data_IF_910583468229
#
_entry.id   IF_910583468229
#
_cell.length_a   1.000
_cell.length_b   1.000
_cell.length_c   1.000
_cell.angle_alpha   90.00
_cell.angle_beta   90.00
_cell.angle_gamma   90.00
#
_symmetry.space_group_name_H-M   'P 1'
#
loop_
_entity.id
_entity.type
_entity.pdbx_description
1 polymer ?
#
# COMPACT_ATOMS: atom_id res chain seq x y z
N UNK A 1 -0.92 -28.05 -10.89
CA UNK A 1 0.20 -27.75 -10.44
C UNK A 1 1.72 -27.58 -11.29
N UNK A 2 2.10 -26.77 -11.95
CA UNK A 2 3.30 -26.88 -13.04
C UNK A 2 4.51 -26.74 -12.27
N UNK A 3 5.54 -26.82 -12.99
CA UNK A 3 6.63 -26.72 -12.19
C UNK A 3 7.22 -25.56 -12.25
N UNK A 4 8.06 -24.85 -11.44
CA UNK A 4 8.84 -23.55 -11.74
C UNK A 4 10.01 -23.95 -13.16
N UNK A 5 10.81 -24.69 -13.32
CA UNK A 5 11.45 -25.05 -14.13
C UNK A 5 11.06 -25.20 -15.23
N UNK A 6 9.26 -25.56 -15.89
CA UNK A 6 9.00 -25.85 -16.81
C UNK A 6 8.65 -24.10 -17.27
N UNK A 7 8.10 -23.33 -16.27
CA UNK A 7 8.13 -22.32 -16.40
C UNK A 7 8.95 -21.20 -17.11
N UNK A 8 10.97 -21.55 -16.51
CA UNK A 8 11.72 -20.66 -16.60
C UNK A 8 12.14 -21.34 -18.23
N UNK A 9 11.85 -22.59 -18.63
CA UNK A 9 12.15 -23.43 -19.67
C UNK A 9 11.66 -22.88 -20.80
N UNK A 10 10.14 -22.78 -20.81
CA UNK A 10 9.04 -21.72 -21.67
C UNK A 10 9.65 -20.13 -21.92
N UNK A 11 10.37 -19.56 -20.83
CA UNK A 11 10.84 -18.15 -20.98
C UNK A 11 12.09 -18.06 -21.67
N UNK A 12 12.99 -18.91 -21.61
CA UNK A 12 14.45 -19.57 -22.20
C UNK A 12 14.06 -19.45 -23.72
N UNK A 13 13.47 -20.31 -24.16
CA UNK A 13 13.37 -20.72 -25.37
C UNK A 13 12.28 -19.70 -26.04
N UNK A 14 11.85 -18.52 -25.62
CA UNK A 14 11.10 -17.66 -25.93
C UNK A 14 11.86 -16.50 -26.24
N UNK A 15 13.01 -16.50 -25.25
CA UNK A 15 14.17 -15.15 -25.72
C UNK A 15 15.44 -15.79 -26.67
N UNK A 16 15.45 -17.27 -27.00
CA UNK A 16 16.23 -17.72 -27.89
C UNK A 16 17.63 -18.10 -26.88
N UNK A 17 17.46 -18.16 -25.25
CA UNK A 17 18.56 -18.01 -24.62
C UNK A 17 19.32 -19.35 -23.97
N UNK A 18 18.95 -20.53 -24.97
CA UNK A 18 19.30 -22.04 -24.54
C UNK A 18 21.19 -21.95 -24.33
N UNK A 19 21.95 -21.44 -25.01
CA UNK A 19 23.33 -21.07 -24.70
C UNK A 19 23.14 -20.34 -23.08
N UNK A 20 22.70 -19.59 -23.16
CA UNK A 20 23.11 -19.17 -21.38
C UNK A 20 21.57 -19.78 -20.11
N UNK A 21 21.39 -20.99 -20.71
CA UNK A 21 20.11 -21.44 -19.64
C UNK A 21 20.80 -21.63 -18.14
N UNK A 22 21.96 -21.88 -17.91
CA UNK A 22 21.80 -21.69 -16.56
C UNK A 22 22.31 -20.41 -15.25
N UNK A 23 22.56 -19.26 -16.62
CA UNK A 23 22.58 -18.13 -15.36
C UNK A 23 21.32 -17.52 -15.90
N UNK A 24 20.80 -17.96 -17.00
CA UNK A 24 19.02 -17.35 -17.12
C UNK A 24 18.28 -17.61 -16.55
N UNK A 25 18.55 -19.08 -16.20
CA UNK A 25 17.31 -20.10 -15.14
C UNK A 25 18.09 -19.35 -13.22
N UNK A 26 19.27 -19.21 -12.81
CA UNK A 26 19.47 -18.37 -11.87
C UNK A 26 18.91 -17.20 -11.99
N UNK A 27 18.98 -16.23 -12.94
CA UNK A 27 18.28 -14.92 -13.04
C UNK A 27 16.48 -14.84 -12.80
N UNK A 28 15.75 -15.99 -13.47
CA UNK A 28 14.79 -16.42 -13.34
C UNK A 28 14.03 -16.39 -12.00
N UNK A 29 14.92 -17.50 -11.54
CA UNK A 29 15.06 -18.19 -9.84
C UNK A 29 14.66 -17.14 -8.87
N UNK A 30 15.62 -16.13 -8.87
CA UNK A 30 15.93 -14.80 -8.46
C UNK A 30 14.60 -13.68 -8.50
N UNK A 31 14.20 -13.57 -9.79
CA UNK A 31 13.35 -13.02 -9.85
C UNK A 31 12.23 -13.22 -9.78
N UNK A 32 11.71 -14.81 -9.51
CA UNK A 32 10.62 -15.32 -8.74
C UNK A 32 10.65 -15.25 -7.56
N UNK A 33 11.93 -15.56 -6.82
CA UNK A 33 12.02 -15.23 -5.22
C UNK A 33 11.95 -13.53 -4.76
N UNK A 34 12.04 -12.84 -6.07
CA UNK A 34 11.38 -11.88 -5.19
C UNK A 34 9.93 -11.06 -5.52
N UNK A 35 9.47 -11.98 -6.65
CA UNK A 35 7.81 -12.20 -7.12
C UNK A 35 7.32 -12.38 -5.42
N UNK A 36 7.84 -13.74 -5.21
CA UNK A 36 7.11 -14.52 -4.16
C UNK A 36 7.32 -13.21 -2.45
N UNK A 37 8.57 -12.31 -2.43
CA UNK A 37 8.76 -12.05 -1.26
C UNK A 37 8.60 -10.55 -1.03
N UNK A 38 7.41 -9.76 -2.59
CA UNK A 38 7.40 -8.67 -2.42
C UNK A 38 5.75 -8.67 -3.05
N UNK A 39 5.51 -9.69 -3.59
CA UNK A 39 3.75 -9.54 -4.20
C UNK A 39 2.94 -10.48 -3.50
N UNK A 40 3.15 -11.60 -3.84
CA UNK A 40 2.12 -12.67 -3.34
C UNK A 40 2.36 -13.58 -1.63
N UNK A 41 3.98 -13.08 -1.16
CA UNK A 41 4.05 -13.48 0.40
C UNK A 41 3.24 -14.40 0.75
N UNK A 42 3.57 -15.72 -0.28
CA UNK A 42 3.20 -17.29 0.23
C UNK A 42 4.65 -17.87 0.87
N UNK A 43 4.14 -18.54 1.45
CA UNK A 43 5.23 -20.04 2.45
C UNK A 43 5.55 -20.71 1.02
N UNK A 44 7.09 -20.32 1.03
CA UNK A 44 8.06 -21.15 -0.01
C UNK A 44 7.85 -22.44 0.09
N UNK A 45 7.52 -23.15 1.11
CA UNK A 45 7.57 -24.64 1.96
C UNK A 45 6.05 -25.16 1.38
N UNK A 46 4.96 -24.46 1.28
CA UNK A 46 3.53 -24.74 0.88
C UNK A 46 3.50 -25.08 -0.69
N UNK A 47 4.34 -24.13 -1.70
CA UNK A 47 4.70 -24.64 -3.07
C UNK A 47 5.78 -25.41 -3.50
N UNK A 48 5.76 -26.31 -2.50
CA UNK A 48 7.09 -27.40 -2.38
C UNK A 48 6.80 -28.66 -2.47
N UNK A 49 6.17 -29.09 -4.21
CA UNK A 49 5.90 -31.15 -3.73
C UNK A 49 7.24 -31.30 -4.01
N UNK A 50 7.39 -32.47 -3.31
CA UNK A 50 9.13 -33.37 -3.46
C UNK A 50 10.56 -32.82 -3.70
N UNK A 51 10.30 -31.70 -2.41
CA UNK A 51 11.48 -30.67 -2.95
C UNK A 51 11.50 -29.95 -4.05
N UNK A 52 10.40 -29.88 -5.16
CA UNK A 52 10.32 -28.97 -6.55
C UNK A 52 9.27 -27.70 -6.01
N UNK A 53 9.15 -26.33 -6.31
CA UNK A 53 8.74 -25.52 -6.56
C UNK A 53 7.67 -26.23 -7.44
N UNK A 54 6.39 -25.70 -7.36
CA UNK A 54 5.68 -25.47 -8.16
C UNK A 54 4.30 -24.43 -7.93
N UNK A 55 3.62 -24.13 -8.99
CA UNK A 55 2.57 -23.29 -8.75
C UNK A 55 1.41 -23.83 -9.52
N UNK A 56 0.00 -23.47 -8.96
CA UNK A 56 -1.29 -23.83 -9.59
C UNK A 56 -1.36 -23.51 -11.24
N UNK A 57 -1.97 -24.15 -12.10
CA UNK A 57 -1.80 -24.03 -13.63
C UNK A 57 -2.44 -22.86 -13.77
N UNK A 58 -2.85 -22.85 -13.24
CA UNK A 58 -4.13 -21.24 -13.38
C UNK A 58 -3.43 -20.21 -13.33
N UNK A 59 -2.16 -20.12 -12.63
CA UNK A 59 -1.44 -19.03 -12.05
C UNK A 59 -0.07 -19.05 -12.94
N UNK A 60 0.49 -20.21 -13.28
CA UNK A 60 1.67 -20.45 -14.15
C UNK A 60 1.94 -19.25 -15.36
N UNK A 61 1.04 -19.34 -16.19
CA UNK A 61 0.42 -18.23 -16.99
C UNK A 61 0.75 -16.50 -17.06
N UNK A 62 0.21 -15.88 -15.55
CA UNK A 62 0.64 -14.96 -14.75
C UNK A 62 1.81 -14.67 -14.72
N UNK A 63 2.22 -15.84 -13.94
CA UNK A 63 3.65 -15.84 -13.58
C UNK A 63 4.78 -15.38 -14.32
N UNK A 64 4.72 -16.54 -15.44
CA UNK A 64 5.56 -16.45 -16.37
C UNK A 64 5.35 -15.08 -16.74
N UNK A 65 4.38 -14.50 -17.70
CA UNK A 65 4.84 -13.14 -18.16
C UNK A 65 4.99 -11.80 -17.32
N UNK A 66 4.74 -11.95 -15.78
CA UNK A 66 5.84 -10.91 -14.91
C UNK A 66 7.18 -11.03 -14.88
N UNK A 67 7.44 -12.79 -15.33
CA UNK A 67 8.94 -12.94 -15.18
C UNK A 67 9.72 -12.40 -16.40
N UNK A 68 8.88 -12.86 -17.49
CA UNK A 68 9.50 -12.27 -18.75
C UNK A 68 9.55 -10.59 -19.21
N UNK A 69 8.42 -9.57 -18.42
CA UNK A 69 8.72 -8.61 -18.10
C UNK A 69 9.82 -8.21 -17.07
N UNK A 70 10.18 -9.11 -15.98
CA UNK A 70 11.38 -8.75 -15.15
C UNK A 70 12.45 -8.79 -15.13
N UNK A 71 12.99 -9.52 -16.70
CA UNK A 71 14.25 -9.52 -17.34
C UNK A 71 14.21 -8.53 -18.90
N UNK A 72 12.95 -8.29 -18.67
CA UNK A 72 13.23 -7.49 -19.85
C UNK A 72 14.05 -5.86 -19.91
N UNK A 73 15.12 -5.67 -20.10
CA UNK A 73 16.15 -4.79 -19.97
C UNK A 73 15.65 -3.58 -21.22
N UNK A 74 14.56 -3.29 -21.42
CA UNK A 74 14.08 -2.12 -22.18
C UNK A 74 14.17 -1.35 -21.34
N UNK A 75 14.68 0.30 -21.78
CA UNK A 75 14.77 1.68 -20.75
C UNK A 75 13.74 1.43 -20.56
N UNK A 76 13.61 2.67 -19.34
CA UNK A 76 12.17 2.58 -18.89
C UNK A 76 11.28 1.33 -18.37
N UNK A 77 11.82 0.30 -18.18
CA UNK A 77 10.90 -0.47 -18.00
C UNK A 77 10.56 -0.47 -16.10
N UNK A 78 9.06 -0.42 -15.71
CA UNK A 78 8.91 0.43 -14.26
C UNK A 78 8.58 -1.20 -13.67
N UNK A 79 8.40 -2.39 -14.39
CA UNK A 79 8.18 -3.69 -14.07
C UNK A 79 9.75 -4.29 -13.59
N UNK A 80 10.80 -4.15 -14.53
CA UNK A 80 12.11 -4.30 -14.60
C UNK A 80 12.66 -3.67 -13.45
N UNK A 81 12.55 -2.15 -13.14
CA UNK A 81 12.87 -1.53 -12.28
C UNK A 81 12.38 -1.69 -10.69
N UNK A 82 11.53 -2.32 -10.60
CA UNK A 82 10.62 -2.74 -9.31
C UNK A 82 11.06 -3.68 -9.00
N UNK A 83 11.54 -4.81 -9.88
CA UNK A 83 11.95 -5.84 -9.27
C UNK A 83 13.70 -5.85 -8.86
N UNK A 84 14.16 -4.39 -9.58
CA UNK A 84 15.54 -4.34 -8.89
C UNK A 84 15.73 -3.53 -8.08
N UNK A 85 14.72 -3.11 -7.27
CA UNK A 85 14.80 -2.53 -6.30
C UNK A 85 14.80 -0.83 -6.73
N UNK A 86 14.97 -0.40 -7.65
CA UNK A 86 14.80 1.18 -8.09
C UNK A 86 13.27 2.11 -7.92
N UNK A 87 12.14 0.99 -7.78
CA UNK A 87 11.31 2.00 -7.82
C UNK A 87 10.67 2.00 -6.60
N UNK A 88 10.37 3.29 -6.06
CA UNK A 88 9.38 3.45 -4.70
C UNK A 88 8.26 3.38 -4.83
N UNK A 89 7.44 2.71 -4.33
CA UNK A 89 6.01 2.59 -4.43
C UNK A 89 5.04 3.35 -3.12
N UNK A 90 6.00 4.19 -2.25
CA UNK A 90 5.44 4.83 -1.15
C UNK A 90 5.11 6.50 -2.04
N UNK A 91 5.70 6.38 -3.51
CA UNK A 91 5.23 7.84 -4.24
C UNK A 91 3.97 6.72 -5.31
N UNK A 92 2.84 7.96 -4.91
CA UNK A 92 1.53 7.28 -5.60
C UNK A 92 1.45 7.56 -7.07
N UNK A 93 2.26 7.97 -7.80
CA UNK A 93 2.27 8.28 -9.12
C UNK A 93 3.57 7.14 -9.46
N UNK A 94 4.58 6.25 -8.74
CA UNK A 94 4.92 5.30 -9.31
C UNK A 94 4.43 4.23 -9.27
N UNK A 95 3.76 4.37 -7.95
CA UNK A 95 2.65 2.82 -7.59
C UNK A 95 1.38 2.83 -8.79
N UNK A 96 0.71 3.65 -9.25
CA UNK A 96 -0.23 3.89 -9.93
C UNK A 96 0.30 3.21 -11.55
N UNK A 97 1.20 3.72 -11.79
CA UNK A 97 1.98 3.29 -13.08
C UNK A 97 2.59 1.84 -13.25
N UNK A 98 3.03 1.56 -12.17
CA UNK A 98 3.17 0.11 -12.01
C UNK A 98 1.97 -0.93 -11.53
N UNK A 99 1.38 -0.62 -11.18
CA UNK A 99 0.21 -1.42 -11.38
C UNK A 99 -0.63 -1.10 -12.52
N UNK A 100 -0.76 -0.32 -13.50
CA UNK A 100 -1.49 -0.37 -15.14
C UNK A 100 -0.63 -1.42 -15.85
N UNK A 101 0.87 -1.42 -15.34
CA UNK A 101 1.65 -2.10 -16.41
C UNK A 101 1.27 -3.23 -15.90
N UNK A 102 1.36 -3.65 -14.63
CA UNK A 102 1.59 -5.19 -14.15
C UNK A 102 -0.24 -5.40 -14.30
N UNK A 103 -1.07 -5.13 -14.64
CA UNK A 103 -2.51 -5.15 -14.94
C UNK A 103 -2.52 -5.98 -16.28
N UNK A 104 -1.84 -5.39 -17.32
CA UNK A 104 -1.69 -5.62 -18.19
C UNK A 104 -1.48 -7.24 -18.91
N UNK A 105 -0.27 -7.18 -18.23
CA UNK A 105 0.28 -8.78 -17.99
C UNK A 105 -0.55 -9.86 -17.12
N UNK A 106 -1.23 -9.42 -16.41
CA UNK A 106 -2.28 -10.26 -15.81
C UNK A 106 -3.08 -10.53 -16.42
N UNK A 107 -4.19 -9.36 -16.65
CA UNK A 107 -4.90 -9.66 -18.01
C UNK A 107 -4.90 -10.44 -19.07
N UNK A 108 -3.88 -10.01 -19.41
CA UNK A 108 -3.60 -11.23 -20.91
C UNK A 108 -4.05 -12.79 -20.96
N UNK A 109 -3.15 -13.61 -19.86
CA UNK A 109 -3.54 -14.78 -19.80
C UNK A 109 -5.22 -15.02 -19.97
N UNK A 110 -5.82 -14.86 -19.18
CA UNK A 110 -7.48 -14.58 -19.41
C UNK A 110 -7.71 -14.23 -20.27
N UNK A 111 -7.54 -13.02 -21.10
CA UNK A 111 -8.02 -12.97 -22.25
C UNK A 111 -7.45 -14.07 -23.43
N UNK A 112 -6.63 -14.79 -23.40
CA UNK A 112 -6.17 -15.99 -24.38
C UNK A 112 -6.41 -17.27 -23.85
N UNK A 113 -7.55 -17.23 -22.55
CA UNK A 113 -7.98 -18.44 -22.30
C UNK A 113 -6.78 -19.48 -21.27
N UNK A 114 -5.86 -19.20 -21.57
CA UNK A 114 -4.52 -19.59 -20.43
C UNK A 114 -4.64 -19.79 -18.97
N UNK A 115 -5.92 -18.61 -18.02
CA UNK A 115 -6.24 -18.91 -17.16
C UNK A 115 -7.83 -18.51 -16.87
N UNK A 116 -8.61 -18.60 -16.15
CA UNK A 116 -10.05 -17.85 -15.28
C UNK A 116 -9.73 -16.20 -14.72
N UNK A 117 -11.08 -15.83 -15.04
CA UNK A 117 -11.29 -14.63 -14.63
C UNK A 117 -11.27 -14.47 -13.08
N UNK A 118 -11.08 -15.67 -11.97
CA UNK A 118 -11.28 -16.08 -10.46
C UNK A 118 -9.67 -15.53 -10.15
N UNK A 119 -9.21 -16.51 -10.94
CA UNK A 119 -7.51 -16.10 -10.63
C UNK A 119 -6.91 -14.98 -11.32
N UNK A 120 -7.59 -14.19 -11.98
CA UNK A 120 -7.07 -13.00 -12.75
C UNK A 120 -7.37 -12.05 -11.64
N UNK A 121 -9.10 -12.09 -10.98
CA UNK A 121 -9.30 -10.89 -10.46
C UNK A 121 -8.24 -10.99 -8.55
N UNK A 122 -8.12 -12.47 -8.58
CA UNK A 122 -7.06 -12.64 -7.09
C UNK A 122 -5.67 -12.05 -7.56
N UNK A 123 -4.74 -12.07 -8.22
CA UNK A 123 -3.74 -11.55 -8.93
C UNK A 123 -3.75 -9.95 -8.56
N UNK A 124 -4.92 -9.57 -9.65
CA UNK A 124 -4.89 -8.22 -9.50
C UNK A 124 -5.00 -7.73 -8.15
N UNK A 125 -6.27 -8.00 -7.11
CA UNK A 125 -6.34 -7.64 -6.21
C UNK A 125 -4.88 -7.88 -5.49
N UNK A 126 -4.59 -9.22 -5.10
CA UNK A 126 -2.88 -9.09 -4.50
C UNK A 126 -1.98 -8.01 -5.06
N UNK A 127 -1.80 -7.59 -6.41
CA UNK A 127 -0.67 -6.89 -7.20
C UNK A 127 -1.03 -5.49 -6.31
N UNK A 128 -2.77 -5.05 -6.59
CA UNK A 128 -3.31 -3.73 -6.04
C UNK A 128 -3.16 -3.63 -4.37
N UNK A 129 -3.34 -4.60 -3.41
CA UNK A 129 -2.42 -4.45 -2.40
C UNK A 129 -1.51 -4.21 -2.23
N UNK A 130 -0.95 -5.44 -2.48
CA UNK A 130 0.90 -5.33 -2.66
C UNK A 130 1.90 -3.84 -2.77
N UNK A 131 1.18 -3.18 -4.01
CA UNK A 131 1.26 -1.82 -4.12
C UNK A 131 1.15 -0.66 -3.51
N UNK A 132 -0.41 -1.01 -3.03
CA UNK A 132 -1.14 0.52 -2.02
C UNK A 132 -1.75 1.21 -3.08
N UNK A 133 -1.91 0.64 -4.23
CA UNK A 133 -2.78 1.08 -5.89
C UNK A 133 -4.23 2.26 -5.20
N UNK A 134 -5.15 1.35 -4.58
CA UNK A 134 -6.10 2.24 -4.49
C UNK A 134 -6.34 3.37 -3.23
N UNK A 135 -5.10 3.45 -2.39
CA UNK A 135 -4.49 4.08 -1.54
C UNK A 135 -3.42 5.77 -2.30
N UNK A 136 -2.99 5.28 -3.15
CA UNK A 136 -2.62 5.72 -4.39
C UNK A 136 -3.28 6.95 -5.01
N UNK A 137 -4.14 6.26 -5.94
CA UNK A 137 -4.92 7.11 -6.69
C UNK A 137 -6.00 7.94 -5.75
N UNK A 138 -6.16 7.58 -4.64
CA UNK A 138 -7.10 8.30 -3.47
C UNK A 138 -5.74 9.75 -3.25
N UNK A 139 -4.88 9.27 -3.14
CA UNK A 139 -4.18 10.46 -2.32
C UNK A 139 -3.77 11.68 -3.44
N UNK A 140 -3.68 10.49 -4.50
CA UNK A 140 -3.03 11.36 -5.92
C UNK A 140 -4.64 12.71 -6.20
N UNK A 141 -5.39 11.97 -6.39
CA UNK A 141 -6.46 12.80 -6.42
C UNK A 141 -6.95 13.97 -5.14
N UNK A 142 -6.36 13.81 -4.03
CA UNK A 142 -7.12 14.37 -2.81
C UNK A 142 -5.88 15.96 -3.13
N UNK A 143 -4.42 15.31 -3.69
CA UNK A 143 -3.34 15.73 -3.81
C UNK A 143 -3.98 17.06 -4.89
N UNK A 144 -4.17 16.66 -5.96
CA UNK A 144 -5.08 16.94 -7.07
C UNK A 144 -6.29 18.54 -6.55
N UNK A 145 -6.70 17.80 -6.03
CA UNK A 145 -7.88 18.73 -4.80
C UNK A 145 -7.56 19.78 -4.16
N UNK A 146 -6.33 19.89 -3.38
CA UNK A 146 -5.88 20.33 -2.31
C UNK A 146 -4.90 21.61 -2.91
N UNK A 147 -4.07 21.74 -3.87
CA UNK A 147 -3.60 22.03 -5.30
C UNK A 147 -4.49 23.09 -5.86
N UNK A 148 -5.63 22.66 -6.33
CA UNK A 148 -6.93 23.59 -7.33
C UNK A 148 -6.92 24.39 -5.51
N UNK A 149 -7.37 23.94 -4.53
CA UNK A 149 -8.05 24.58 -3.53
C UNK A 149 -7.06 26.13 -2.89
N UNK A 150 -5.48 25.29 -3.29
CA UNK A 150 -5.03 26.41 -2.71
C UNK A 150 -4.53 27.64 -3.44
N UNK A 151 -4.64 27.24 -4.71
CA UNK A 151 -4.71 28.69 -6.00
C UNK A 151 -5.94 29.19 -6.03
N UNK A 152 -6.92 28.38 -5.89
CA UNK A 152 -8.42 29.04 -5.61
C UNK A 152 -8.82 29.58 -4.42
N UNK A 153 -8.42 29.65 -3.40
CA UNK A 153 -8.05 30.65 -1.68
C UNK A 153 -7.13 31.11 -2.13
N UNK A 154 -6.49 31.59 -3.19
CA UNK A 154 -4.78 32.59 -2.86
C UNK A 154 -5.89 34.23 -2.70
N UNK A 155 -7.18 34.30 -2.65
CA UNK A 155 -7.83 35.79 -2.47
C UNK A 155 -7.47 36.09 -1.22
N UNK A 156 -7.90 34.52 -0.67
CA UNK A 156 -8.21 34.97 1.20
C UNK A 156 -6.90 34.75 1.69
N UNK A 157 -5.47 34.57 0.59
CA UNK A 157 -3.84 34.17 1.77
C UNK A 157 -3.37 35.36 2.52
N UNK A 158 -4.40 36.25 3.02
CA UNK A 158 -4.13 37.06 3.91
C UNK A 158 -3.48 36.97 5.31
N UNK A 159 -2.80 37.70 5.93
CA UNK A 159 -2.04 37.39 7.45
C UNK A 159 -2.42 38.46 7.98
N UNK A 160 -3.14 39.42 7.70
CA UNK A 160 -3.66 40.40 8.48
C UNK A 160 -5.02 40.50 8.75
N UNK A 161 -5.27 40.49 9.82
CA UNK A 161 -6.65 39.69 10.58
C UNK A 161 -7.58 40.99 10.24
N UNK A 162 -9.08 40.68 10.04
CA UNK A 162 -10.14 41.63 9.81
C UNK A 162 -9.90 42.82 10.78
N UNK A 163 -10.01 43.67 10.63
CA UNK A 163 -9.81 44.71 11.11
C UNK A 163 -8.62 44.72 12.11
N UNK A 164 -7.70 44.41 11.83
CA UNK A 164 -5.86 44.48 11.92
C UNK A 164 -5.81 46.61 11.32
N UNK A 165 -5.54 47.20 12.57
CA UNK A 165 -5.44 48.40 11.89
C UNK A 165 -3.68 48.60 12.54
N UNK A 166 -3.11 49.28 11.38
CA UNK A 166 -1.78 49.39 11.37
C UNK A 166 -1.26 50.81 11.26
N UNK A 167 -0.65 51.49 12.62
CA UNK A 167 -0.19 52.87 12.42
C UNK A 167 1.44 52.78 12.04
N UNK A 168 0.95 54.27 11.69
CA UNK A 168 2.87 54.34 11.46
C UNK A 168 3.30 55.68 11.89
N UNK A 169 4.15 55.85 12.94
CA UNK A 169 4.65 56.95 13.90
C UNK A 169 5.39 57.70 13.17
N UNK A 170 5.70 59.13 13.42
CA UNK A 170 6.47 60.09 12.33
C UNK A 170 8.15 59.67 12.38
N UNK A 171 8.62 58.70 13.37
CA UNK A 171 9.89 57.96 12.70
C UNK A 171 10.13 57.14 11.78
N UNK A 172 8.75 56.90 11.73
CA UNK A 172 8.61 56.10 10.33
C UNK A 172 8.46 54.87 11.04
N UNK A 173 8.49 54.41 11.99
CA UNK A 173 7.40 52.73 12.60
C UNK A 173 6.45 52.43 12.34
N UNK A 174 6.38 51.19 12.41
CA UNK A 174 4.83 50.39 11.71
C UNK A 174 4.49 49.72 13.28
N UNK A 175 3.33 49.62 13.82
CA UNK A 175 2.87 48.90 14.69
C UNK A 175 1.53 48.69 14.65
N UNK A 176 0.93 47.69 14.95
CA UNK A 176 -0.87 47.47 15.60
C UNK A 176 -1.18 48.07 16.14
N UNK A 177 -2.11 49.13 15.74
CA UNK A 177 -2.68 49.70 17.09
C UNK A 177 -3.67 48.99 17.72
N UNK A 178 -4.40 48.08 16.42
CA UNK A 178 -5.48 46.92 16.59
C UNK A 178 -5.56 45.80 16.17
N UNK A 179 -5.05 44.50 16.78
CA UNK A 179 -5.16 43.47 15.91
C UNK A 179 -6.19 42.52 16.35
N UNK A 180 -7.21 42.23 14.88
CA UNK A 180 -8.20 41.58 15.43
C UNK A 180 -8.15 40.42 16.11
N UNK A 181 -9.48 39.82 16.60
CA UNK A 181 -9.23 38.78 17.51
C UNK A 181 -8.60 37.59 16.12
N UNK A 182 -7.53 36.57 17.17
CA UNK A 182 -7.41 35.35 16.80
C UNK A 182 -8.48 34.71 17.17
N UNK A 183 -9.25 33.47 16.15
CA UNK A 183 -10.28 32.86 16.21
C UNK A 183 -10.18 31.29 16.45
N UNK A 184 -9.86 30.76 17.66
CA UNK A 184 -9.88 29.03 17.37
C UNK A 184 -10.80 28.76 16.92
N UNK A 185 -10.53 28.00 16.00
CA UNK A 185 -11.67 27.57 14.87
C UNK A 185 -11.78 25.96 15.64
N UNK A 186 -12.71 25.56 16.38
CA UNK A 186 -12.82 23.89 16.31
C UNK A 186 -13.55 23.23 15.39
N UNK A 187 -13.51 21.85 14.91
CA UNK A 187 -14.35 21.30 14.59
C UNK A 187 -14.92 20.36 15.13
N UNK A 188 -15.04 20.47 16.73
CA UNK A 188 -15.17 19.49 17.81
C UNK A 188 -17.02 19.98 17.99
N UNK A 189 -17.64 19.06 18.12
CA UNK A 189 -19.21 19.00 18.51
C UNK A 189 -20.00 19.73 16.88
N UNK A 190 -19.19 20.04 16.22
CA UNK A 190 -19.87 20.82 15.18
C UNK A 190 -20.18 20.30 13.59
N UNK A 191 -21.30 20.94 12.93
CA UNK A 191 -21.19 20.79 11.61
C UNK A 191 -20.18 21.38 10.98
N UNK A 192 -20.07 20.18 9.43
CA UNK A 192 -19.07 21.68 8.41
C UNK A 192 -19.94 23.26 8.07
N UNK A 193 -21.11 22.96 8.00
CA UNK A 193 -21.32 24.28 7.85
C UNK A 193 -21.22 25.91 8.57
N UNK A 194 -21.32 25.16 10.02
CA UNK A 194 -21.23 26.05 11.22
C UNK A 194 -19.50 26.22 11.54
N UNK A 195 -18.57 24.75 10.97
CA UNK A 195 -17.30 25.35 10.97
C UNK A 195 -16.73 26.76 9.91
N UNK A 196 -17.64 26.59 8.78
CA UNK A 196 -17.52 27.46 7.74
C UNK A 196 -18.07 28.96 8.14
N UNK A 197 -18.97 29.02 8.94
CA UNK A 197 -18.87 30.56 9.25
C UNK A 197 -18.05 31.24 10.04
N UNK A 198 -17.07 30.10 11.05
CA UNK A 198 -16.21 30.88 11.18
C UNK A 198 -14.58 31.20 10.78
N UNK A 199 -14.86 30.60 9.74
CA UNK A 199 -13.35 30.88 8.85
C UNK A 199 -13.36 32.52 7.78
N UNK A 200 -11.97 32.80 8.16
CA UNK A 200 -12.27 33.74 7.75
C UNK A 200 -10.79 34.21 6.46
N UNK A 201 -9.88 33.42 6.57
CA UNK A 201 -8.43 33.19 6.01
C UNK A 201 -8.13 32.14 5.55
N UNK A 202 -7.04 31.78 4.43
CA UNK A 202 -7.36 30.69 3.99
C UNK A 202 -6.09 29.45 4.71
N UNK A 203 -5.47 29.99 5.88
CA UNK A 203 -5.32 29.53 6.89
C UNK A 203 -6.10 29.42 7.29
N UNK A 204 -7.08 29.48 8.20
CA UNK A 204 -8.56 28.78 8.75
C UNK A 204 -8.76 27.57 7.99
N UNK A 205 -8.80 27.26 6.72
CA UNK A 205 -9.08 26.68 5.73
C UNK A 205 -8.15 25.48 6.79
N UNK A 206 -7.18 25.35 5.97
CA UNK A 206 -6.37 24.41 6.43
C UNK A 206 -5.86 23.90 7.39
N UNK A 207 -6.53 24.29 8.87
CA UNK A 207 -6.62 24.56 9.86
C UNK A 207 -7.41 23.57 10.46
N UNK A 208 -8.48 23.68 9.71
CA UNK A 208 -9.89 22.92 9.92
C UNK A 208 -9.74 21.52 9.20
N UNK A 209 -8.65 21.18 7.74
CA UNK A 209 -8.58 20.59 7.41
C UNK A 209 -7.54 19.47 7.74
N UNK A 210 -6.86 20.40 8.82
CA UNK A 210 -5.50 19.72 9.88
C UNK A 210 -6.39 18.52 10.64
N UNK A 211 -7.27 19.62 11.20
CA UNK A 211 -8.04 18.60 12.78
C UNK A 211 -9.13 17.73 11.96
N UNK A 212 -9.54 17.73 10.81
CA UNK A 212 -10.79 16.69 10.28
C UNK A 212 -8.96 15.19 10.29
N UNK A 213 -8.31 15.69 9.28
CA UNK A 213 -7.26 13.96 9.72
C UNK A 213 -6.97 14.04 10.31
N UNK A 214 -6.77 14.41 11.59
CA UNK A 214 -6.16 14.37 12.87
C UNK A 214 -7.39 13.33 13.65
N UNK A 215 -8.62 13.25 13.47
CA UNK A 215 -9.64 13.02 13.93
C UNK A 215 -10.08 11.27 13.27
N UNK A 216 -10.03 11.67 11.53
CA UNK A 216 -9.73 10.26 11.22
C UNK A 216 -8.68 9.29 11.51
N UNK A 217 -7.36 10.36 11.43
CA UNK A 217 -6.37 8.92 12.10
C UNK A 217 -6.39 8.44 13.26
N UNK A 218 -6.88 9.29 14.14
CA UNK A 218 -7.23 8.65 15.53
C UNK A 218 -8.57 7.80 15.39
N UNK A 219 -9.46 7.66 14.78
CA UNK A 219 -10.53 6.79 14.57
C UNK A 219 -10.09 5.38 13.84
N UNK A 220 -9.18 5.95 13.10
CA UNK A 220 -8.56 4.26 11.97
C UNK A 220 -7.67 3.81 12.73
N UNK A 221 -6.65 4.50 13.86
CA UNK A 221 -5.85 3.72 14.84
C UNK A 221 -6.87 2.53 16.04
N UNK A 222 -8.08 3.22 16.57
CA UNK A 222 -8.83 2.75 17.32
C UNK A 222 -9.61 1.77 16.98
N UNK A 223 -10.28 1.60 15.72
CA UNK A 223 -11.03 0.93 14.50
C UNK A 223 -9.47 -0.57 14.08
N UNK A 224 -8.66 -0.10 13.91
CA UNK A 224 -7.28 -1.35 13.33
C UNK A 224 -6.61 -2.04 14.73
N UNK A 225 -7.17 -1.40 15.98
CA UNK A 225 -6.89 -1.72 17.26
C UNK A 225 -8.16 -2.92 17.51
N UNK A 226 -9.37 -2.65 17.48
CA UNK A 226 -10.43 -3.48 17.54
C UNK A 226 -10.63 -4.58 16.63
N UNK A 227 -10.15 -4.62 15.89
CA UNK A 227 -9.88 -5.36 14.92
C UNK A 227 -9.00 -6.64 14.91
N UNK A 228 -8.02 -6.00 15.16
CA UNK A 228 -6.41 -7.32 15.24
C UNK A 228 -6.77 -7.55 16.99
N UNK A 229 -7.46 -6.76 17.97
CA UNK A 229 -7.62 -7.63 19.16
C UNK A 229 -8.87 -8.95 19.12
N UNK A 230 -9.39 -8.62 17.93
CA UNK A 230 -10.47 -9.73 17.53
C UNK A 230 -9.44 -11.24 17.02
N UNK A 231 -8.40 -10.78 16.13
CA UNK A 231 -7.84 -11.78 15.75
C UNK A 231 -6.71 -12.43 16.82
N UNK A 232 -6.60 -11.31 17.70
CA UNK A 232 -5.76 -12.03 18.89
C UNK A 232 -6.35 -13.34 19.53
N UNK A 233 -8.00 -13.02 20.14
CA UNK A 233 -9.09 -13.77 20.41
C UNK A 233 -8.89 -15.02 19.86
N UNK A 234 -8.89 -14.89 18.49
CA UNK A 234 -9.28 -16.21 17.56
C UNK A 234 -8.29 -16.70 17.51
N UNK A 235 -6.93 -16.50 18.04
CA UNK A 235 -5.04 -16.79 18.07
C UNK A 235 -5.11 -18.09 18.64
N UNK A 236 -5.81 -17.72 19.80
CA UNK A 236 -5.58 -18.01 21.04
C UNK A 236 -6.89 -19.34 21.07
N UNK A 237 -8.09 -18.62 20.78
CA UNK A 237 -9.54 -19.74 20.48
C UNK A 237 -9.15 -21.19 19.56
N UNK A 238 -8.47 -21.42 18.70
CA UNK A 238 -7.70 -21.98 17.49
C UNK A 238 -6.33 -22.78 17.69
N UNK A 239 -5.80 -21.81 18.77
CA UNK A 239 -4.25 -22.64 18.44
C UNK A 239 -3.77 -22.14 17.43
N UNK A 240 -3.89 -21.41 16.93
CA UNK A 240 -3.11 -20.89 15.68
C UNK A 240 -1.56 -20.54 15.66
N UNK A 241 -0.73 -20.89 14.86
CA UNK A 241 0.39 -20.52 14.85
C UNK A 241 0.73 -19.04 13.79
N UNK A 242 -0.20 -19.26 12.68
CA UNK A 242 -0.07 -18.14 11.85
C UNK A 242 -2.13 -17.49 11.67
N UNK A 243 -1.68 -16.56 11.10
CA UNK A 243 -3.09 -15.50 10.37
C UNK A 243 -3.49 -16.59 9.13
N UNK A 244 -2.73 -17.39 8.46
CA UNK A 244 -3.41 -18.47 7.40
C UNK A 244 -3.13 -19.71 7.84
N UNK A 245 -3.13 -20.08 9.00
CA UNK A 245 -3.29 -21.33 8.73
C UNK A 245 -4.32 -22.21 8.48
N UNK A 246 -5.67 -21.63 7.91
CA UNK A 246 -6.82 -21.87 7.60
C UNK A 246 -6.98 -21.84 5.91
N UNK A 247 -6.35 -20.89 5.50
CA UNK A 247 -6.55 -21.12 3.74
C UNK A 247 -5.75 -22.20 3.38
N UNK A 248 -6.74 -22.58 2.48
CA UNK A 248 -6.70 -23.54 1.66
C UNK A 248 -5.73 -22.57 0.18
N UNK A 249 -4.96 -23.11 -0.33
CA UNK A 249 -4.30 -22.13 -1.79
C UNK A 249 -4.76 -23.13 -2.97
N UNK A 250 -5.68 -22.73 -3.59
CA UNK A 250 -5.75 -22.73 -4.98
C UNK A 250 -5.26 -21.89 -5.98
N UNK A 251 -4.73 -20.76 -5.04
CA UNK A 251 -3.92 -20.10 -5.92
C UNK A 251 -3.18 -19.87 -5.03
N UNK A 252 -1.38 -19.33 -5.45
CA UNK A 252 -0.75 -18.43 -4.85
C UNK A 252 -0.64 -16.47 -4.56
N UNK A 253 -1.52 -16.66 -4.82
CA UNK A 253 -1.84 -14.84 -5.00
C UNK A 253 -2.90 -14.58 -4.01
N UNK A 254 -3.02 -13.71 -2.95
CA UNK A 254 -3.84 -13.99 -2.04
C UNK A 254 -3.80 -12.45 -1.36
N UNK A 255 -5.02 -11.86 -1.55
CA UNK A 255 -5.21 -10.27 -1.02
C UNK A 255 -4.63 -10.44 0.69
N UNK A 256 -5.05 -11.60 1.37
CA UNK A 256 -5.30 -12.14 3.11
C UNK A 256 -3.48 -11.91 3.41
N UNK A 257 -2.85 -12.86 2.62
CA UNK A 257 -1.69 -12.57 2.93
C UNK A 257 -0.76 -11.15 3.15
N UNK A 258 -0.73 -10.14 1.83
CA UNK A 258 -0.83 -8.71 1.70
C UNK A 258 -1.41 -8.14 2.82
N UNK A 259 -2.85 -8.23 3.45
CA UNK A 259 -2.96 -7.61 4.67
C UNK A 259 -2.13 -8.03 6.03
N UNK A 260 -2.51 -9.34 5.83
CA UNK A 260 -2.00 -9.87 7.45
C UNK A 260 -0.28 -9.41 7.32
N UNK A 261 0.49 -9.64 6.10
CA UNK A 261 1.69 -8.89 6.60
C UNK A 261 1.94 -6.96 6.82
N UNK A 262 0.43 -6.19 6.52
CA UNK A 262 0.38 -5.33 6.86
C UNK A 262 0.24 -4.74 8.38
N UNK A 263 -0.72 -5.71 8.99
CA UNK A 263 -1.05 -5.95 10.45
C UNK A 263 0.17 -6.04 10.96
N UNK A 264 0.83 -6.98 10.69
CA UNK A 264 2.53 -7.34 11.29
C UNK A 264 3.20 -6.05 11.24
N UNK A 265 3.49 -4.94 10.00
CA UNK A 265 4.20 -3.60 9.83
C UNK A 265 3.96 -2.44 10.69
N UNK A 266 2.31 -2.39 10.98
CA UNK A 266 1.98 -2.00 12.03
C UNK A 266 2.15 -2.18 13.34
N UNK A 267 1.99 -3.23 13.81
CA UNK A 267 2.40 -3.46 14.97
C UNK A 267 3.50 -3.20 15.31
N UNK A 268 4.50 -3.82 14.37
CA UNK A 268 6.18 -3.64 14.44
C UNK A 268 6.61 -1.74 14.49
N UNK A 269 5.78 -1.04 13.91
CA UNK A 269 5.79 0.46 14.04
C UNK A 269 5.10 1.32 15.09
N UNK A 270 4.22 0.41 15.90
CA UNK A 270 3.07 0.39 16.97
C UNK A 270 3.60 -0.47 17.61
N UNK A 271 4.88 -0.19 18.65
CA UNK A 271 5.49 -1.85 19.44
C UNK A 271 4.18 -1.50 21.04
N UNK A 272 3.82 0.00 21.47
CA UNK A 272 2.77 -0.34 22.52
C UNK A 272 1.06 -0.56 22.12
N UNK A 273 1.19 -0.47 21.11
CA UNK A 273 -0.47 -1.20 20.31
C UNK A 273 -0.47 -2.41 20.48
N UNK A 274 1.24 -3.41 20.24
CA UNK A 274 1.17 -4.28 20.25
C UNK A 274 1.18 -5.41 21.48
N UNK A 275 1.75 -4.70 22.63
CA UNK A 275 2.25 -5.21 23.77
C UNK A 275 0.77 -4.65 24.78
N UNK A 276 -0.31 -4.02 24.00
CA UNK A 276 -1.82 -3.80 25.39
C UNK A 276 -2.24 -4.76 24.73
N UNK A 277 -2.37 -4.82 23.52
CA UNK A 277 -2.88 -6.27 22.69
C UNK A 277 -2.81 -7.87 23.48
N UNK A 278 -1.45 -7.85 23.76
CA UNK A 278 -0.96 -9.18 24.08
C UNK A 278 -1.60 -9.21 25.72
N UNK A 279 -0.97 -7.96 26.38
CA UNK A 279 -1.66 -7.85 27.88
C UNK A 279 -2.89 -8.15 27.57
N UNK A 280 -3.65 -7.92 26.91
CA UNK A 280 -5.45 -7.98 26.94
C UNK A 280 -5.82 -9.22 26.57
N UNK A 281 -5.08 -10.02 25.95
CA UNK A 281 -5.74 -11.36 25.37
C UNK A 281 -4.81 -12.67 26.13
N UNK A 282 -3.88 -12.34 26.47
CA UNK A 282 -2.68 -13.22 27.40
C UNK A 282 -2.27 -14.12 26.16
N UNK A 283 -2.10 -13.03 24.43
CA UNK A 283 -1.38 -14.01 23.41
C UNK A 283 0.15 -13.59 24.17
N UNK A 284 1.11 -14.13 23.03
CA UNK A 284 2.32 -13.56 22.90
C UNK A 284 2.62 -13.59 21.46
N UNK A 285 3.53 -13.05 20.89
CA UNK A 285 4.32 -12.82 19.37
C UNK A 285 3.53 -12.82 18.36
N UNK A 286 2.50 -11.69 18.67
CA UNK A 286 1.42 -11.11 17.98
C UNK A 286 1.27 -11.04 16.61
N UNK A 287 2.60 -9.87 16.52
CA UNK A 287 3.33 -9.13 15.58
C UNK A 287 3.57 -10.52 14.55
N UNK A 288 4.47 -11.50 14.99
CA UNK A 288 4.96 -12.20 14.36
C UNK A 288 3.58 -13.55 13.65
N UNK A 289 2.73 -13.24 14.36
CA UNK A 289 1.44 -14.55 14.29
C UNK A 289 1.37 -14.06 12.62
N UNK A 290 1.31 -12.84 12.32
CA UNK A 290 0.65 -11.95 10.90
C UNK A 290 1.67 -11.77 10.18
N UNK A 291 3.07 -12.20 10.62
CA UNK A 291 4.08 -12.13 9.47
C UNK A 291 3.96 -12.87 8.36
N UNK A 292 3.74 -12.46 6.76
CA UNK A 292 4.00 -13.46 5.64
C UNK A 292 5.00 -13.44 4.90
N UNK A 293 5.77 -12.36 5.07
CA UNK A 293 7.10 -12.21 4.27
C UNK A 293 8.07 -13.61 4.78
N UNK A 294 8.90 -14.26 3.86
CA UNK A 294 10.08 -14.66 4.50
C UNK A 294 10.29 -15.70 5.36
N UNK A 295 8.44 -16.71 5.53
CA UNK A 295 8.38 -17.82 5.60
C UNK A 295 9.06 -18.78 5.41
#
# INVERSE_FOLDING_TARGET
MVKMTDIYADIINRYGWENYKDAKERLLRMKYATLQQKLVLCDRQEFKIKGKNVVPWTDAPVIRNILMEAVNDEENNIIADWFNGKVNTDNSYKAILLYNCMKLLIMQPCICGETDEVTMNEWLATVAAAIKYPTAVHVSEITRALEDFRNNSLALAHTIGIADMVVRAEDGSRSYALRGKERDISIEGKTIDEVLEDISSQDDYFAVLGQILQKFNAHAKERAYNAILWYAEAKNLYEAKSADDAIEYESIASEYTVWYQRIHEFLESNPEICRKIEEETKVSDLSDFFRMAGR
#
